data_IF_966352146975
#
_entry.id   IF_966352146975
#
_cell.length_a   1.000
_cell.length_b   1.000
_cell.length_c   1.000
_cell.angle_alpha   90.00
_cell.angle_beta   90.00
_cell.angle_gamma   90.00
#
_symmetry.space_group_name_H-M   'P 1'
#
loop_
_entity.id
_entity.type
_entity.pdbx_description
1 polymer ?
#
# COMPACT_ATOMS: atom_id res chain seq x y z
N UNK A 1 -24.63 -6.87 24.51
CA UNK A 1 -23.66 -6.84 24.51
C UNK A 1 -22.48 -8.34 24.22
N UNK A 2 -22.75 -9.13 24.68
CA UNK A 2 -21.92 -9.88 24.21
C UNK A 2 -22.12 -10.72 22.79
N UNK A 3 -22.97 -10.50 22.42
CA UNK A 3 -23.02 -11.19 21.25
C UNK A 3 -22.32 -10.24 20.04
N UNK A 4 -22.48 -9.14 20.34
CA UNK A 4 -22.05 -7.35 19.40
C UNK A 4 -20.11 -7.93 19.65
N UNK A 5 -19.47 -8.13 20.56
CA UNK A 5 -18.26 -8.41 21.05
C UNK A 5 -17.50 -9.48 20.37
N UNK A 6 -18.28 -10.76 20.00
CA UNK A 6 -18.12 -12.12 19.48
C UNK A 6 -18.03 -11.70 17.78
N UNK A 7 -19.04 -11.13 17.46
CA UNK A 7 -19.00 -10.74 15.78
C UNK A 7 -18.03 -9.76 15.60
N UNK A 8 -17.59 -8.83 16.52
CA UNK A 8 -16.09 -7.67 16.15
C UNK A 8 -14.91 -8.97 16.42
N UNK A 9 -14.38 -9.89 17.32
CA UNK A 9 -13.52 -10.24 17.54
C UNK A 9 -13.50 -11.85 16.36
N UNK A 10 -14.88 -11.96 16.00
CA UNK A 10 -14.40 -12.52 14.61
C UNK A 10 -14.41 -12.06 13.77
N UNK A 11 -14.75 -11.12 13.70
CA UNK A 11 -14.39 -9.94 12.10
C UNK A 11 -13.16 -9.56 12.11
N UNK A 12 -12.46 -9.81 13.51
CA UNK A 12 -11.14 -9.03 13.64
C UNK A 12 -9.76 -9.88 13.36
N UNK A 13 -10.38 -11.48 13.93
CA UNK A 13 -9.45 -12.54 13.59
C UNK A 13 -9.62 -13.33 12.03
N UNK A 14 -10.60 -12.60 11.78
CA UNK A 14 -10.56 -12.86 10.06
C UNK A 14 -10.07 -11.51 9.58
N UNK A 15 -9.94 -11.15 9.49
CA UNK A 15 -8.84 -9.77 8.97
C UNK A 15 -7.73 -9.77 9.41
N UNK A 16 -7.51 -10.12 10.95
CA UNK A 16 -6.08 -10.61 11.06
C UNK A 16 -5.10 -11.61 10.13
N UNK A 17 -5.90 -12.69 9.95
CA UNK A 17 -5.69 -13.34 8.87
C UNK A 17 -5.26 -13.35 7.30
N UNK A 18 -6.35 -12.94 6.92
CA UNK A 18 -6.40 -11.83 5.18
C UNK A 18 -5.46 -10.91 5.31
N UNK A 19 -5.23 -9.75 6.23
CA UNK A 19 -4.87 -8.82 5.50
C UNK A 19 -3.70 -8.99 6.59
N UNK A 20 -3.04 -9.59 7.71
CA UNK A 20 -1.92 -9.34 8.31
C UNK A 20 -1.08 -10.55 8.14
N UNK A 21 -1.46 -11.34 8.67
CA UNK A 21 -0.93 -13.16 7.95
C UNK A 21 -0.59 -13.92 6.66
N UNK A 22 -1.68 -13.19 6.00
CA UNK A 22 -1.51 -13.79 4.74
C UNK A 22 -2.42 -15.34 4.59
N UNK A 23 -3.01 -15.70 5.55
CA UNK A 23 -3.76 -16.65 5.27
C UNK A 23 -5.20 -16.49 4.78
N UNK A 24 -5.34 -17.74 3.74
CA UNK A 24 -6.65 -17.26 2.94
C UNK A 24 -7.41 -18.79 2.76
N UNK A 25 -7.29 -19.21 4.25
CA UNK A 25 -8.07 -20.51 4.13
C UNK A 25 -9.04 -20.00 4.77
N UNK A 26 -10.21 -19.26 4.82
CA UNK A 26 -11.12 -18.64 5.42
C UNK A 26 -12.21 -18.41 3.81
N UNK A 27 -10.96 -17.82 2.73
CA UNK A 27 -11.61 -17.80 1.20
C UNK A 27 -10.59 -18.49 0.38
N UNK A 28 -10.81 -19.36 -0.43
CA UNK A 28 -10.13 -20.22 -1.09
C UNK A 28 -10.22 -19.69 -2.06
N UNK A 29 -11.41 -19.71 -2.59
CA UNK A 29 -12.05 -19.30 -4.00
C UNK A 29 -11.58 -18.23 -4.40
N UNK A 30 -12.04 -17.04 -2.95
CA UNK A 30 -12.86 -15.28 -3.44
C UNK A 30 -10.44 -15.10 -3.84
N UNK A 31 -10.17 -14.80 -4.75
CA UNK A 31 -9.07 -14.43 -4.92
C UNK A 31 -8.84 -12.52 -4.13
N UNK A 32 -10.36 -12.06 -4.47
CA UNK A 32 -10.05 -10.75 -3.86
C UNK A 32 -9.97 -10.47 -2.03
N UNK A 33 -10.15 -11.59 -1.45
CA UNK A 33 -10.28 -11.71 0.11
C UNK A 33 -8.72 -12.08 0.19
N UNK A 34 -7.47 -12.46 -0.98
CA UNK A 34 -6.16 -12.81 -0.54
C UNK A 34 -5.08 -11.44 -0.33
N UNK A 35 -5.64 -10.51 0.80
CA UNK A 35 -5.38 -8.97 0.60
C UNK A 35 -3.87 -9.19 0.55
N UNK A 36 -2.68 -9.94 1.08
CA UNK A 36 -1.38 -9.47 1.17
C UNK A 36 -0.82 -9.65 -0.27
N UNK A 37 -1.61 -10.79 -0.93
CA UNK A 37 -1.48 -11.01 -2.40
C UNK A 37 -2.12 -9.88 -3.39
N UNK A 38 -2.82 -9.61 -3.11
CA UNK A 38 -3.32 -8.38 -3.82
C UNK A 38 -2.43 -6.70 -3.58
N UNK A 39 -1.88 -6.87 -2.53
CA UNK A 39 -1.41 -5.59 -1.79
C UNK A 39 0.26 -5.88 -2.38
N UNK A 40 0.69 -6.58 -2.64
CA UNK A 40 2.47 -7.08 -3.29
C UNK A 40 2.10 -6.91 -4.53
N UNK A 41 1.01 -7.22 -5.29
CA UNK A 41 0.53 -6.81 -7.11
C UNK A 41 0.17 -5.19 -7.41
N UNK A 42 -0.16 -4.99 -6.55
CA UNK A 42 -0.12 -2.99 -6.41
C UNK A 42 0.91 -2.82 -6.36
N UNK A 43 2.03 -3.15 -5.36
CA UNK A 43 3.33 -2.54 -4.86
C UNK A 43 4.68 -2.61 -6.34
N UNK A 44 4.04 -3.59 -6.85
CA UNK A 44 4.41 -4.29 -8.33
C UNK A 44 4.39 -3.35 -9.00
N UNK A 45 3.20 -2.88 -9.50
CA UNK A 45 2.74 -2.27 -10.57
C UNK A 45 3.31 -0.53 -10.19
N UNK A 46 2.85 -0.47 -9.06
CA UNK A 46 3.43 1.32 -8.93
C UNK A 46 5.10 1.39 -8.37
N UNK A 47 5.59 0.05 -8.39
CA UNK A 47 7.21 -0.18 -8.87
C UNK A 47 7.16 0.47 -10.14
N UNK A 48 6.76 -0.78 -11.12
CA UNK A 48 7.10 -0.46 -12.58
C UNK A 48 6.26 1.10 -13.24
N UNK A 49 5.53 1.37 -12.83
CA UNK A 49 5.01 3.15 -13.18
C UNK A 49 6.15 4.28 -13.03
N UNK A 50 6.44 4.13 -11.06
CA UNK A 50 7.72 4.71 -10.99
C UNK A 50 9.08 4.73 -11.95
N UNK A 51 9.39 3.47 -12.32
CA UNK A 51 10.49 3.26 -12.56
C UNK A 51 9.93 3.36 -14.61
N UNK A 52 8.57 3.77 -14.74
CA UNK A 52 8.75 3.76 -16.57
C UNK A 52 8.73 5.65 -16.37
N UNK A 53 8.50 6.22 -15.51
CA UNK A 53 8.76 7.62 -15.13
C UNK A 53 10.27 8.47 -15.41
N UNK A 54 11.28 7.26 -14.57
CA UNK A 54 12.39 7.73 -15.00
C UNK A 54 13.04 7.55 -16.49
N UNK A 55 12.65 6.74 -17.10
CA UNK A 55 13.03 6.95 -18.58
C UNK A 55 12.39 7.49 -19.79
N UNK A 56 11.57 7.80 -19.34
CA UNK A 56 9.98 9.25 -20.47
C UNK A 56 10.79 10.79 -20.34
N UNK A 57 11.83 11.32 -20.01
CA UNK A 57 12.63 12.24 -20.20
C UNK A 57 13.21 12.46 -21.10
N UNK A 58 14.21 12.13 -21.52
CA UNK A 58 15.30 11.95 -22.44
C UNK A 58 14.50 12.20 -23.97
N UNK A 59 14.25 13.24 -24.91
CA UNK A 59 13.77 13.39 -25.29
C UNK A 59 15.25 14.00 -26.15
N UNK A 60 15.77 13.53 -27.33
CA UNK A 60 17.29 13.35 -27.05
C UNK A 60 17.97 14.32 -28.08
N UNK A 61 17.28 15.88 -28.06
CA UNK A 61 17.19 17.38 -28.55
C UNK A 61 17.45 18.08 -27.35
N UNK A 62 17.36 17.46 -26.11
CA UNK A 62 17.14 18.62 -25.27
C UNK A 62 18.37 18.13 -23.65
N UNK A 63 18.62 17.20 -23.94
CA UNK A 63 19.95 15.99 -23.29
C UNK A 63 21.22 17.50 -22.60
N UNK A 64 21.20 17.28 -21.29
CA UNK A 64 22.02 18.25 -20.50
C UNK A 64 21.52 19.72 -20.25
N UNK A 65 20.45 20.00 -21.06
CA UNK A 65 19.90 21.59 -20.75
C UNK A 65 19.71 22.17 -19.78
N UNK A 66 18.83 21.57 -19.08
CA UNK A 66 18.30 21.49 -17.74
C UNK A 66 19.57 21.62 -17.17
N UNK A 67 20.92 20.62 -17.16
CA UNK A 67 21.62 21.14 -15.65
C UNK A 67 22.63 21.81 -16.39
N UNK A 68 22.88 22.12 -17.70
CA UNK A 68 23.50 23.59 -17.85
C UNK A 68 22.41 24.59 -17.73
N UNK A 69 21.42 24.96 -17.71
CA UNK A 69 20.35 26.32 -17.14
C UNK A 69 20.56 26.09 -15.66
N UNK A 70 20.26 24.98 -15.29
CA UNK A 70 20.75 25.53 -13.30
C UNK A 70 21.99 25.66 -13.04
N UNK A 71 23.41 25.10 -13.43
CA UNK A 71 24.62 25.76 -13.39
C UNK A 71 24.53 26.87 -13.92
N UNK A 72 24.32 27.36 -15.14
CA UNK A 72 24.21 28.74 -15.20
C UNK A 72 23.89 30.03 -14.18
N UNK A 73 22.69 29.56 -13.87
CA UNK A 73 21.59 30.42 -12.80
C UNK A 73 22.34 30.21 -11.41
N UNK A 74 22.82 28.94 -10.66
CA UNK A 74 23.81 28.74 -9.59
C UNK A 74 24.89 29.16 -9.38
N UNK A 75 25.53 29.91 -10.72
CA UNK A 75 26.44 30.44 -10.49
C UNK A 75 27.08 31.50 -9.69
N UNK A 76 27.41 31.21 -8.43
CA UNK A 76 28.23 32.05 -7.44
C UNK A 76 29.77 32.29 -7.58
N UNK A 77 30.18 33.71 -6.94
CA UNK A 77 31.52 34.13 -6.93
C UNK A 77 32.73 32.77 -5.98
N UNK A 78 33.29 31.79 -6.95
CA UNK A 78 33.77 30.54 -6.58
C UNK A 78 34.93 30.28 -7.79
N UNK A 79 35.30 29.47 -7.03
CA UNK A 79 36.49 28.85 -7.95
C UNK A 79 35.67 28.00 -9.18
N UNK A 80 36.67 27.97 -10.37
CA UNK A 80 35.60 26.88 -11.30
C UNK A 80 36.24 25.30 -10.68
N UNK A 81 34.98 24.33 -11.30
CA UNK A 81 35.38 22.86 -10.95
C UNK A 81 34.61 22.44 -10.11
N UNK A 82 34.16 23.65 -9.11
CA UNK A 82 32.97 23.08 -8.13
C UNK A 82 31.97 22.53 -8.41
N UNK A 83 30.92 21.57 -8.83
CA UNK A 83 29.76 21.26 -8.95
C UNK A 83 28.95 22.14 -7.18
N UNK A 84 27.88 23.27 -8.11
CA UNK A 84 27.38 23.53 -6.46
C UNK A 84 25.93 22.74 -6.07
N UNK A 85 26.36 22.32 -4.96
CA UNK A 85 25.15 21.45 -4.48
C UNK A 85 23.39 22.53 -4.35
N UNK A 86 23.56 23.57 -4.22
CA UNK A 86 22.46 24.39 -5.01
C UNK A 86 21.67 23.76 -6.37
N UNK A 87 22.66 23.35 -6.93
CA UNK A 87 22.32 23.33 -8.60
C UNK A 87 21.97 21.81 -8.41
N UNK A 88 22.48 20.27 -7.56
CA UNK A 88 22.06 19.61 -7.70
C UNK A 88 21.08 18.96 -6.83
N UNK A 89 20.50 19.79 -6.16
CA UNK A 89 19.31 20.02 -5.61
C UNK A 89 17.99 20.58 -5.68
N UNK A 90 18.72 21.39 -6.79
CA UNK A 90 17.52 22.15 -7.82
C UNK A 90 16.96 21.23 -8.62
N UNK A 91 17.57 20.32 -9.34
CA UNK A 91 17.45 19.21 -10.58
C UNK A 91 16.65 17.97 -9.84
N UNK A 92 17.10 17.57 -8.29
CA UNK A 92 16.03 16.60 -7.58
C UNK A 92 15.13 16.73 -6.87
N UNK A 93 14.79 18.25 -7.09
CA UNK A 93 13.73 18.33 -6.07
C UNK A 93 12.28 18.48 -7.64
N UNK A 94 13.28 18.95 -8.99
CA UNK A 94 12.16 19.08 -9.82
C UNK A 94 11.52 17.49 -10.43
N UNK A 95 12.62 16.55 -10.28
CA UNK A 95 12.11 15.38 -10.55
C UNK A 95 11.13 15.07 -9.10
N UNK A 96 11.33 15.56 -8.25
CA UNK A 96 10.32 14.98 -7.21
C UNK A 96 9.19 15.52 -7.03
N UNK A 97 8.82 16.53 -7.66
CA UNK A 97 7.86 16.91 -8.58
C UNK A 97 6.90 16.76 -9.23
N UNK A 98 7.97 15.99 -10.09
CA UNK A 98 7.09 15.49 -11.37
C UNK A 98 6.35 14.07 -10.85
N UNK A 99 6.95 13.10 -9.95
CA UNK A 99 6.48 11.98 -9.62
C UNK A 99 5.95 12.28 -8.42
N UNK A 100 5.50 12.76 -7.92
CA UNK A 100 4.66 13.92 -6.33
C UNK A 100 3.49 13.32 -6.30
N UNK A 101 2.80 13.15 -7.58
CA UNK A 101 1.52 12.84 -7.61
C UNK A 101 1.13 11.69 -7.26
N UNK A 102 2.12 10.64 -8.10
CA UNK A 102 2.52 8.96 -8.18
C UNK A 102 2.07 8.44 -6.77
N UNK A 103 2.52 9.26 -5.63
CA UNK A 103 2.64 7.89 -3.98
C UNK A 103 1.08 8.47 -3.65
N UNK A 104 0.11 9.30 -3.88
CA UNK A 104 -0.80 9.64 -2.95
C UNK A 104 -1.74 8.76 -3.95
N UNK A 105 -2.06 8.74 -5.65
CA UNK A 105 -3.14 7.90 -6.71
C UNK A 105 -2.69 6.74 -5.97
N UNK A 106 -1.18 6.15 -5.80
CA UNK A 106 -1.07 4.67 -5.47
C UNK A 106 -1.86 4.39 -4.09
N UNK A 107 -1.50 4.66 -3.07
CA UNK A 107 -1.61 5.04 -1.36
C UNK A 107 -3.58 5.34 -1.58
N UNK A 108 -4.26 5.97 -2.08
CA UNK A 108 -5.90 6.08 -2.68
C UNK A 108 -6.37 5.05 -3.04
N UNK A 109 -5.75 4.09 -4.09
CA UNK A 109 -5.82 2.81 -5.01
C UNK A 109 -6.09 1.80 -3.64
N UNK A 110 -4.64 1.69 -2.98
CA UNK A 110 -4.69 0.73 -1.40
C UNK A 110 -5.75 0.61 -0.50
N UNK A 111 -5.72 1.76 -0.10
CA UNK A 111 -6.88 2.26 0.60
C UNK A 111 -8.49 2.04 0.42
N UNK A 112 -8.74 2.19 -0.87
CA UNK A 112 -9.66 1.50 -1.58
C UNK A 112 -10.09 0.58 -1.88
N UNK A 113 -9.28 -0.54 -1.94
CA UNK A 113 -9.60 -2.08 -1.94
C UNK A 113 -9.44 -2.73 -0.34
N UNK A 114 -8.61 -1.85 0.74
CA UNK A 114 -8.73 -2.05 2.12
C UNK A 114 -10.51 -2.20 2.84
N UNK A 115 -10.88 -0.86 2.21
CA UNK A 115 -11.67 -0.53 3.01
C UNK A 115 -12.75 -1.58 2.44
N UNK A 116 -13.29 -1.91 1.06
CA UNK A 116 -14.01 -2.54 -0.08
C UNK A 116 -13.62 -4.04 1.05
N UNK A 117 -12.87 -4.67 1.21
CA UNK A 117 -12.73 -6.13 2.06
C UNK A 117 -13.01 -5.91 3.51
N UNK A 118 -12.36 -4.47 4.34
CA UNK A 118 -13.08 -4.43 5.66
C UNK A 118 -14.33 -3.97 6.01
N UNK A 119 -14.80 -3.45 4.66
CA UNK A 119 -16.60 -3.54 4.85
C UNK A 119 -17.41 -4.72 4.88
N UNK A 120 -16.74 -5.71 3.83
CA UNK A 120 -17.26 -7.32 3.39
C UNK A 120 -17.33 -7.75 4.62
N UNK A 121 -15.94 -8.23 5.54
CA UNK A 121 -15.83 -8.92 6.24
C UNK A 121 -16.64 -8.41 7.55
N UNK A 122 -16.78 -7.13 8.13
CA UNK A 122 -18.10 -6.69 8.96
C UNK A 122 -19.08 -7.30 8.64
N UNK A 123 -20.10 -6.73 7.36
CA UNK A 123 -21.04 -7.48 6.67
C UNK A 123 -21.61 -8.49 7.66
N UNK A 124 -20.40 -9.30 6.57
CA UNK A 124 -20.69 -11.04 6.45
C UNK A 124 -20.80 -11.73 8.15
N UNK A 125 -19.96 -11.30 9.23
CA UNK A 125 -20.30 -11.42 10.29
C UNK A 125 -21.67 -10.71 11.19
N UNK A 126 -22.22 -9.93 10.70
CA UNK A 126 -23.51 -9.05 11.13
C UNK A 126 -24.45 -9.38 10.07
N UNK A 127 -24.22 -10.34 9.10
CA UNK A 127 -25.94 -10.42 8.60
C UNK A 127 -27.06 -11.04 9.10
N UNK A 128 -26.81 -11.39 10.25
CA UNK A 128 -28.17 -11.55 11.33
C UNK A 128 -28.84 -10.50 11.70
N UNK A 129 -28.18 -9.62 11.76
CA UNK A 129 -28.25 -8.07 13.12
C UNK A 129 -28.40 -7.07 11.91
N UNK A 130 -29.21 -6.55 11.10
CA UNK A 130 -29.41 -5.82 10.35
C UNK A 130 -29.15 -4.23 10.46
N UNK A 131 -29.47 -4.22 11.94
CA UNK A 131 -29.88 -2.95 12.62
C UNK A 131 -27.72 -2.41 12.67
N UNK A 132 -27.47 -3.54 13.61
CA UNK A 132 -26.22 -3.70 13.25
C UNK A 132 -25.07 -3.49 12.31
N UNK A 133 -25.26 -4.36 11.78
CA UNK A 133 -24.84 -4.16 10.09
C UNK A 133 -24.81 -3.23 9.59
N UNK A 134 -25.53 -2.13 9.84
CA UNK A 134 -26.14 -0.45 8.85
C UNK A 134 -24.77 0.51 9.76
N UNK A 135 -24.98 0.31 11.47
CA UNK A 135 -24.15 1.17 11.93
C UNK A 135 -22.37 0.88 12.18
N UNK A 136 -22.01 -0.77 12.02
CA UNK A 136 -20.69 -1.26 11.84
C UNK A 136 -20.61 -0.84 10.69
N UNK A 137 -21.65 -0.57 9.23
CA UNK A 137 -20.27 0.16 8.25
C UNK A 137 -20.04 1.07 8.82
N UNK A 138 -21.00 1.97 9.25
CA UNK A 138 -21.08 3.63 9.09
C UNK A 138 -19.80 3.78 9.89
N UNK A 139 -19.55 3.19 11.07
CA UNK A 139 -18.41 3.21 12.29
C UNK A 139 -17.09 3.18 11.17
N UNK A 140 -17.41 1.69 10.47
CA UNK A 140 -15.77 1.58 9.32
C UNK A 140 -15.66 2.63 8.77
N UNK A 141 -16.37 2.85 7.95
CA UNK A 141 -16.37 4.15 7.33
C UNK A 141 -15.69 5.26 7.64
N UNK A 142 -16.10 5.75 8.77
CA UNK A 142 -15.62 6.99 9.78
C UNK A 142 -14.33 6.89 9.99
N UNK A 143 -13.58 4.84 10.44
CA UNK A 143 -12.36 5.06 11.01
C UNK A 143 -11.66 4.88 9.59
N UNK A 144 -12.24 4.29 8.83
CA UNK A 144 -11.33 4.49 7.41
C UNK A 144 -10.88 5.37 6.79
N UNK A 145 -11.97 6.40 6.81
CA UNK A 145 -11.53 8.34 6.57
C UNK A 145 -10.27 8.35 7.34
N UNK A 146 -10.35 8.48 8.71
CA UNK A 146 -9.62 8.76 9.32
C UNK A 146 -8.31 8.26 9.39
N UNK A 147 -8.17 6.82 9.05
CA UNK A 147 -6.62 6.66 8.81
C UNK A 147 -6.21 6.56 7.06
N UNK A 148 -7.21 6.79 6.25
CA UNK A 148 -6.88 7.32 4.84
C UNK A 148 -6.04 8.94 4.90
N UNK A 149 -6.88 9.53 6.02
CA UNK A 149 -6.35 11.23 6.00
C UNK A 149 -5.16 11.17 6.74
N UNK A 150 -4.99 9.91 7.91
CA UNK A 150 -3.79 10.21 8.30
C UNK A 150 -2.39 9.64 7.43
N UNK A 151 -3.10 8.46 6.71
CA UNK A 151 -1.98 7.95 5.76
C UNK A 151 -1.49 9.05 4.25
N UNK A 152 -2.39 9.96 3.86
CA UNK A 152 -2.16 11.01 3.05
C UNK A 152 -0.97 11.81 3.93
N UNK A 153 -1.11 12.42 5.20
CA UNK A 153 -0.51 13.27 5.63
C UNK A 153 1.08 12.54 5.49
N UNK A 154 1.02 11.04 5.68
CA UNK A 154 2.44 10.63 5.90
C UNK A 154 3.42 10.50 4.65
N UNK A 155 2.33 10.16 3.55
CA UNK A 155 2.52 10.09 2.33
C UNK A 155 3.17 11.55 2.00
N UNK A 156 2.35 12.66 2.10
CA UNK A 156 3.20 13.78 1.94
C UNK A 156 4.55 14.00 2.72
N UNK A 157 4.60 13.90 4.11
CA UNK A 157 6.45 13.47 4.77
C UNK A 157 7.08 13.25 3.97
N UNK A 158 6.75 11.63 3.41
CA UNK A 158 8.06 11.00 2.71
C UNK A 158 8.46 11.92 1.55
N UNK A 159 7.23 11.96 1.04
CA UNK A 159 7.51 12.93 -0.62
C UNK A 159 8.52 14.39 -0.37
N UNK A 160 7.75 14.76 0.69
CA UNK A 160 8.89 16.19 1.29
C UNK A 160 10.22 15.95 1.50
N UNK A 161 10.31 15.08 2.01
CA UNK A 161 11.94 14.43 3.14
C UNK A 161 12.99 14.53 1.95
N UNK A 162 12.45 14.03 0.53
CA UNK A 162 13.25 13.79 -0.91
C UNK A 162 13.36 15.27 -1.14
N UNK A 163 12.90 16.17 -1.20
CA UNK A 163 12.78 17.32 -1.92
C UNK A 163 14.58 18.06 -0.64
N UNK A 164 14.16 18.02 0.32
CA UNK A 164 15.28 18.34 0.85
C UNK A 164 16.71 18.07 1.10
N UNK A 165 16.82 16.79 1.24
CA UNK A 165 18.45 16.26 1.33
C UNK A 165 18.70 15.51 0.16
N UNK A 166 20.31 15.07 -0.40
CA UNK A 166 20.75 14.94 -0.88
C UNK A 166 21.50 13.29 -0.66
N UNK A 167 21.26 12.82 0.80
CA UNK A 167 21.94 12.21 1.42
C UNK A 167 21.77 10.46 0.97
N UNK A 168 22.34 9.70 1.05
CA UNK A 168 22.21 7.85 0.54
C UNK A 168 23.86 7.43 1.18
N UNK A 169 23.37 6.17 2.17
CA UNK A 169 24.44 5.40 2.60
C UNK A 169 24.43 4.00 1.85
N UNK A 170 23.39 3.98 0.33
CA UNK A 170 23.31 2.81 -0.52
C UNK A 170 24.81 2.75 -1.01
N UNK A 171 25.58 1.44 -1.11
CA UNK A 171 26.64 1.73 -1.79
C UNK A 171 26.65 1.64 -2.70
N UNK A 172 25.39 1.10 -3.43
CA UNK A 172 25.23 0.58 -5.34
C UNK A 172 25.60 2.11 -5.93
N UNK A 173 25.53 3.41 -5.24
CA UNK A 173 25.96 4.96 -5.43
C UNK A 173 26.81 5.29 -6.35
N UNK A 174 27.87 4.83 -5.55
CA UNK A 174 29.53 4.62 -6.09
C UNK A 174 29.65 4.12 -7.64
N UNK A 175 29.18 3.18 -7.20
CA UNK A 175 29.75 1.53 -8.08
C UNK A 175 28.85 2.14 -9.53
N UNK A 176 27.52 3.02 -9.59
CA UNK A 176 26.49 3.05 -10.57
C UNK A 176 27.11 4.34 -10.86
N UNK A 177 27.53 5.49 -10.32
CA UNK A 177 27.77 6.68 -10.77
C UNK A 177 29.54 6.60 -11.85
N UNK A 178 30.21 5.22 -10.78
CA UNK A 178 31.92 5.25 -11.58
C UNK A 178 31.48 4.59 -13.19
N UNK A 179 30.55 3.86 -12.89
CA UNK A 179 30.45 2.87 -14.20
C UNK A 179 29.31 4.43 -15.44
N UNK A 180 28.82 5.38 -15.03
CA UNK A 180 28.23 6.41 -15.80
C UNK A 180 29.40 7.67 -16.27
N UNK A 181 30.34 7.53 -15.75
CA UNK A 181 31.21 7.88 -15.66
C UNK A 181 32.75 7.65 -16.46
N UNK A 182 32.89 6.67 -16.60
CA UNK A 182 33.27 5.72 -17.14
C UNK A 182 32.94 6.36 -18.51
N UNK A 183 32.48 6.94 -19.11
CA UNK A 183 31.69 7.34 -20.46
C UNK A 183 32.31 8.58 -20.78
N UNK A 184 32.34 9.44 -19.72
CA UNK A 184 33.16 10.58 -20.10
C UNK A 184 34.10 11.25 -20.85
N UNK A 185 35.03 10.42 -21.28
CA UNK A 185 36.33 10.45 -21.90
C UNK A 185 35.81 10.56 -23.67
N UNK A 186 34.78 9.29 -23.56
CA UNK A 186 33.97 8.96 -25.21
C UNK A 186 33.14 10.58 -25.14
N UNK A 187 32.63 10.82 -24.19
CA UNK A 187 31.78 12.01 -24.36
C UNK A 187 32.22 13.25 -25.02
N UNK A 188 33.50 13.42 -24.17
CA UNK A 188 34.20 14.92 -24.85
C UNK A 188 35.15 14.48 -26.30
N UNK A 189 35.49 13.21 -26.59
CA UNK A 189 35.78 13.29 -28.21
C UNK A 189 35.15 13.19 -28.98
N UNK A 190 33.71 12.72 -29.00
CA UNK A 190 32.56 13.01 -29.84
C UNK A 190 32.17 14.62 -29.93
N UNK A 191 32.30 15.42 -28.69
CA UNK A 191 32.07 16.83 -28.33
C UNK A 191 32.85 17.52 -29.41
N UNK A 192 34.39 17.34 -29.29
CA UNK A 192 35.47 17.81 -30.59
C UNK A 192 35.43 17.57 -31.47
N UNK A 193 34.62 16.66 -32.32
CA UNK A 193 34.28 16.02 -33.74
C UNK A 193 33.36 16.19 -33.81
N UNK A 194 33.82 17.33 -34.89
CA UNK A 194 31.98 17.97 -35.91
C UNK A 194 31.68 17.27 -36.34
N UNK A 195 32.30 16.10 -36.87
CA UNK A 195 31.72 14.96 -37.57
C UNK A 195 30.73 14.15 -37.18
N UNK A 196 30.27 13.53 -35.73
CA UNK A 196 29.77 12.73 -35.10
C UNK A 196 28.55 13.82 -34.50
N UNK A 197 27.33 13.77 -34.47
CA UNK A 197 26.57 14.17 -33.69
C UNK A 197 25.59 13.55 -32.74
N UNK A 198 25.97 12.16 -32.28
CA UNK A 198 25.21 11.30 -31.46
C UNK A 198 26.13 10.27 -31.10
N UNK A 199 25.61 10.17 -29.33
CA UNK A 199 26.39 9.08 -28.94
C UNK A 199 25.37 8.43 -28.50
N UNK A 200 25.91 6.69 -27.96
CA UNK A 200 24.93 5.46 -27.16
C UNK A 200 25.49 5.96 -25.96
N UNK A 201 24.68 5.98 -25.11
CA UNK A 201 25.03 5.61 -23.48
C UNK A 201 24.07 4.55 -22.57
N UNK A 202 24.57 3.89 -22.00
CA UNK A 202 23.94 2.62 -21.42
C UNK A 202 22.37 2.86 -21.02
N UNK A 203 22.37 3.84 -20.72
CA UNK A 203 20.80 4.59 -19.65
C UNK A 203 19.67 5.00 -20.66
N UNK A 204 21.00 5.98 -21.29
CA UNK A 204 20.19 6.92 -22.44
C UNK A 204 20.16 6.45 -23.85
N UNK A 205 20.14 5.66 -23.73
CA UNK A 205 20.29 5.49 -25.54
C UNK A 205 21.11 6.39 -26.28
N UNK A 206 20.96 6.22 -27.78
CA UNK A 206 21.26 7.01 -28.82
C UNK A 206 20.85 8.88 -28.05
N UNK A 207 21.51 9.73 -28.07
CA UNK A 207 21.77 10.72 -27.60
C UNK A 207 22.20 11.84 -28.84
N UNK A 208 21.38 12.73 -29.17
CA UNK A 208 22.24 14.08 -29.93
C UNK A 208 23.20 15.31 -28.99
N UNK A 209 24.07 15.50 -28.97
CA UNK A 209 25.01 16.46 -28.49
C UNK A 209 25.09 17.18 -29.31
N UNK A 210 25.23 17.83 -30.79
CA UNK A 210 25.59 18.64 -31.39
C UNK A 210 25.48 19.99 -30.56
N UNK A 211 24.13 20.56 -30.76
CA UNK A 211 23.41 21.94 -29.99
C UNK A 211 24.61 22.06 -28.56
N UNK A 212 25.16 20.88 -27.84
CA UNK A 212 25.64 21.37 -26.80
C UNK A 212 27.25 21.69 -27.02
N UNK A 213 27.83 22.12 -28.37
CA UNK A 213 29.09 22.82 -28.76
C UNK A 213 28.76 24.34 -28.55
N UNK A 214 27.57 24.87 -28.42
CA UNK A 214 27.37 26.33 -28.47
C UNK A 214 27.68 26.64 -26.77
N UNK A 215 27.87 25.33 -26.12
CA UNK A 215 28.06 25.96 -24.40
C UNK A 215 29.69 25.86 -24.46
N UNK A 216 30.49 26.50 -23.63
CA UNK A 216 32.10 26.67 -23.22
C UNK A 216 32.05 25.10 -22.13
N UNK A 217 33.09 23.99 -23.41
CA UNK A 217 33.30 22.76 -22.84
C UNK A 217 33.55 22.45 -21.11
N UNK A 218 33.87 23.17 -20.22
CA UNK A 218 33.88 23.46 -18.85
C UNK A 218 32.24 22.83 -18.25
N UNK A 219 31.37 23.89 -18.69
CA UNK A 219 29.91 23.72 -18.49
C UNK A 219 29.38 22.68 -19.03
N UNK A 220 29.70 22.38 -20.51
CA UNK A 220 29.25 21.06 -20.69
C UNK A 220 29.97 19.66 -20.07
N UNK A 221 30.81 19.64 -19.48
CA UNK A 221 31.32 18.47 -18.47
C UNK A 221 30.76 18.59 -17.20
N UNK A 222 30.55 19.52 -16.77
CA UNK A 222 29.93 19.62 -14.93
C UNK A 222 28.27 19.69 -15.30
N UNK A 223 27.95 19.48 -16.45
CA UNK A 223 26.23 19.21 -16.71
C UNK A 223 26.44 17.90 -16.99
N UNK A 224 27.08 17.11 -17.82
CA UNK A 224 27.40 16.00 -18.06
C UNK A 224 27.66 15.16 -16.38
N UNK A 225 28.60 15.43 -15.51
CA UNK A 225 29.09 14.50 -14.06
C UNK A 225 28.04 15.50 -13.53
N UNK A 226 26.85 16.60 -13.58
CA UNK A 226 25.64 16.70 -12.88
C UNK A 226 24.43 15.59 -13.05
N UNK A 227 24.33 15.07 -14.37
CA UNK A 227 23.51 14.23 -14.92
C UNK A 227 23.58 13.02 -14.55
N UNK A 228 25.22 12.54 -14.53
CA UNK A 228 25.51 10.89 -13.75
C UNK A 228 25.14 11.29 -12.85
N UNK A 229 25.94 12.14 -11.29
CA UNK A 229 25.31 11.70 -10.19
C UNK A 229 23.51 11.74 -9.64
N UNK A 230 23.34 12.91 -10.91
CA UNK A 230 21.53 12.81 -10.32
C UNK A 230 20.81 11.43 -10.74
N UNK A 231 21.15 11.02 -12.28
CA UNK A 231 20.87 9.65 -12.54
C UNK A 231 21.28 8.41 -11.51
N UNK A 232 22.33 8.56 -10.51
CA UNK A 232 22.73 7.11 -9.77
C UNK A 232 21.92 7.76 -8.55
N UNK A 233 21.67 8.46 -8.00
CA UNK A 233 20.46 9.18 -6.66
C UNK A 233 19.24 8.66 -7.21
N UNK A 234 18.96 9.53 -8.45
CA UNK A 234 17.52 9.54 -8.71
C UNK A 234 17.03 7.66 -8.69
N UNK A 235 17.50 6.74 -9.02
CA UNK A 235 17.84 5.08 -9.23
C UNK A 235 17.36 4.67 -7.69
N UNK A 236 17.67 5.53 -6.26
CA UNK A 236 18.30 5.10 -5.21
C UNK A 236 16.69 6.18 -4.77
N UNK A 237 16.11 7.14 -4.92
CA UNK A 237 15.24 8.29 -4.31
C UNK A 237 14.11 6.89 -5.18
N UNK A 238 13.57 6.26 -5.83
CA UNK A 238 12.66 5.84 -6.39
C UNK A 238 12.44 4.44 -6.04
N UNK A 239 13.37 4.06 -5.17
CA UNK A 239 12.95 2.65 -5.04
C UNK A 239 13.13 3.11 -2.86
N UNK A 240 13.77 3.84 -2.55
CA UNK A 240 13.12 4.45 -1.17
C UNK A 240 11.79 4.84 -0.91
N UNK A 241 11.04 5.74 -2.00
CA UNK A 241 9.79 6.03 -2.03
C UNK A 241 8.95 4.50 -2.27
N UNK A 242 9.21 3.32 -2.92
CA UNK A 242 8.47 2.39 -3.13
C UNK A 242 8.60 1.61 -1.89
N UNK A 243 9.64 1.35 -1.13
CA UNK A 243 9.92 0.66 -0.05
C UNK A 243 9.59 1.72 1.89
N UNK A 244 9.45 2.68 1.35
CA UNK A 244 9.02 3.99 2.58
C UNK A 244 7.38 3.61 2.71
N UNK A 245 6.92 3.54 1.50
CA UNK A 245 5.38 3.37 1.30
C UNK A 245 4.29 1.79 1.49
N UNK A 246 5.88 0.69 1.14
CA UNK A 246 5.46 -0.37 1.42
C UNK A 246 5.25 -0.56 3.19
N UNK A 247 6.47 -0.41 3.54
CA UNK A 247 6.10 -0.10 5.17
C UNK A 247 5.44 0.30 5.96
N UNK A 248 5.33 1.86 5.37
CA UNK A 248 3.86 2.38 6.06
C UNK A 248 2.57 2.03 5.70
N UNK A 249 1.83 1.47 4.51
CA UNK A 249 0.79 0.60 4.24
C UNK A 249 0.77 -0.58 5.30
N UNK A 250 1.46 -1.53 4.89
CA UNK A 250 1.77 -2.64 5.94
C UNK A 250 1.33 -2.12 7.58
N UNK A 251 1.94 -1.52 8.06
CA UNK A 251 2.33 -1.47 9.42
C UNK A 251 0.52 -0.41 9.59
N UNK A 252 0.33 0.32 8.78
CA UNK A 252 -0.88 1.06 9.36
C UNK A 252 -2.07 -0.10 9.09
N UNK A 253 -2.20 -0.89 8.22
CA UNK A 253 -2.64 -2.05 8.06
C UNK A 253 -3.23 -3.30 9.17
N UNK A 254 -1.73 -2.95 9.89
CA UNK A 254 -1.70 -4.29 10.53
C UNK A 254 -2.54 -3.38 12.13
N UNK A 255 -1.90 -1.50 12.05
CA UNK A 255 -2.59 -1.23 13.81
C UNK A 255 -3.96 -0.87 13.20
N UNK A 256 -4.57 -0.88 11.87
CA UNK A 256 -6.09 -0.54 11.74
C UNK A 256 -6.45 -2.01 12.15
N UNK A 257 -6.19 -3.25 11.68
CA UNK A 257 -6.93 -4.48 12.34
C UNK A 257 -6.71 -4.76 13.65
N UNK A 258 -5.71 -4.77 14.31
CA UNK A 258 -4.86 -5.11 15.53
C UNK A 258 -5.24 -4.04 17.11
N UNK A 259 -5.33 -2.82 16.22
CA UNK A 259 -5.50 -2.00 17.30
C UNK A 259 -7.19 -0.51 16.99
N UNK A 260 -7.09 -0.48 16.19
CA UNK A 260 -8.06 0.46 16.07
C UNK A 260 -9.33 0.49 15.55
N UNK A 261 -9.43 -0.99 15.00
CA UNK A 261 -10.84 -1.25 14.52
C UNK A 261 -11.76 -1.21 15.33
N UNK A 262 -11.45 -2.25 16.51
CA UNK A 262 -11.73 -2.70 18.05
C UNK A 262 -12.52 -1.40 18.78
N UNK A 263 -11.22 -0.69 18.78
CA UNK A 263 -11.37 0.64 19.90
C UNK A 263 -12.27 1.81 19.24
N UNK A 264 -12.38 2.31 18.09
CA UNK A 264 -12.97 3.21 17.06
C UNK A 264 -14.48 2.86 16.92
N UNK A 265 -14.61 1.31 16.52
CA UNK A 265 -15.84 1.21 16.36
C UNK A 265 -16.91 0.70 17.27
N UNK A 266 -16.40 0.51 18.42
CA UNK A 266 -16.96 0.39 19.97
C UNK A 266 -17.09 1.62 19.98
N UNK A 267 -16.50 2.53 20.34
CA UNK A 267 -16.28 4.30 20.46
C UNK A 267 -17.79 4.70 19.25
N UNK A 268 -17.88 4.69 18.50
CA UNK A 268 -18.90 4.96 17.81
C UNK A 268 -20.54 4.26 17.79
N UNK A 269 -20.13 3.17 18.02
CA UNK A 269 -21.65 2.82 18.06
C UNK A 269 -22.10 2.64 19.66
N UNK A 270 -21.08 3.02 20.74
CA UNK A 270 -21.81 3.34 22.19
C UNK A 270 -22.26 4.70 22.12
N UNK A 271 -21.76 5.55 21.26
CA UNK A 271 -22.19 7.62 21.10
C UNK A 271 -23.82 7.76 21.89
N UNK A 272 -24.29 7.93 22.65
CA UNK A 272 -25.17 8.38 23.50
C UNK A 272 -26.16 8.83 22.31
N UNK A 273 -25.97 8.81 21.05
CA UNK A 273 -26.89 9.34 20.19
C UNK A 273 -27.52 7.93 19.03
N UNK A 274 -27.14 7.28 19.41
CA UNK A 274 -27.27 5.74 18.31
C UNK A 274 -28.24 4.86 19.00
N UNK A 275 -28.98 5.52 19.94
CA UNK A 275 -30.31 4.83 20.55
C UNK A 275 -30.24 3.41 21.31
N UNK A 276 -28.52 2.74 21.55
CA UNK A 276 -27.99 2.02 22.39
C UNK A 276 -28.08 0.68 21.83
N UNK A 277 -26.76 -0.40 22.12
CA UNK A 277 -26.58 -1.55 21.12
C UNK A 277 -27.58 -2.24 21.23
N UNK A 278 -28.75 -2.09 22.52
CA UNK A 278 -29.36 -3.31 22.46
C UNK A 278 -30.46 -3.69 21.47
N UNK A 279 -30.79 -2.07 21.20
CA UNK A 279 -31.83 -2.13 19.77
C UNK A 279 -31.17 -2.74 18.53
N UNK A 280 -30.30 -1.92 18.34
CA UNK A 280 -29.16 -3.11 17.08
C UNK A 280 -28.74 -4.26 17.09
N UNK A 281 -29.01 -4.76 18.04
CA UNK A 281 -28.97 -6.62 18.61
C UNK A 281 -30.19 -7.27 18.04
N UNK A 282 -31.36 -6.92 17.20
CA UNK A 282 -32.34 -7.15 17.28
C UNK A 282 -31.86 -8.25 15.41
N UNK A 283 -32.62 -9.35 15.84
CA UNK A 283 -32.23 -10.53 14.86
C UNK A 283 -33.40 -10.18 13.44
N UNK A 284 -33.05 -10.29 12.35
CA UNK A 284 -33.71 -10.48 11.25
C UNK A 284 -35.25 -11.11 11.38
N UNK A 285 -36.22 -11.52 10.83
CA UNK A 285 -37.30 -12.43 11.55
C UNK A 285 -37.54 -13.66 10.77
N UNK A 286 -36.37 -13.72 9.63
CA UNK A 286 -35.76 -15.32 9.11
C UNK A 286 -35.23 -15.95 9.94
N UNK A 287 -34.37 -15.36 10.71
CA UNK A 287 -33.47 -15.94 11.96
C UNK A 287 -33.94 -16.32 13.22
N UNK A 288 -35.14 -15.28 13.33
CA UNK A 288 -36.07 -15.99 15.02
C UNK A 288 -36.97 -17.29 14.27
N UNK A 289 -37.68 -16.70 12.82
CA UNK A 289 -38.23 -18.03 12.60
C UNK A 289 -37.74 -19.49 12.95
N UNK A 290 -36.80 -19.27 11.52
CA UNK A 290 -35.70 -20.66 11.66
C UNK A 290 -35.40 -21.14 13.08
N UNK A 291 -35.04 -20.02 13.94
CA UNK A 291 -34.83 -20.58 15.06
C UNK A 291 -35.19 -21.26 16.07
N UNK A 292 -37.37 -20.71 15.73
CA UNK A 292 -37.99 -21.12 16.26
C UNK A 292 -37.96 -22.60 16.02
N UNK A 293 -38.25 -22.60 14.42
CA UNK A 293 -38.52 -24.00 14.09
C UNK A 293 -37.39 -25.07 14.64
N UNK A 294 -36.09 -24.86 14.61
CA UNK A 294 -35.18 -25.64 15.34
C UNK A 294 -35.14 -26.36 16.62
N UNK A 295 -35.75 -25.08 17.91
CA UNK A 295 -35.84 -25.63 19.28
C UNK A 295 -36.95 -26.34 19.49
N UNK A 296 -37.79 -26.01 17.90
CA UNK A 296 -39.70 -27.04 18.39
C UNK A 296 -39.02 -28.53 17.77
N UNK A 297 -37.93 -28.55 16.92
CA UNK A 297 -37.57 -29.96 16.01
C UNK A 297 -36.71 -30.82 17.53
N UNK A 298 -36.13 -29.46 17.99
CA UNK A 298 -34.80 -30.18 19.21
C UNK A 298 -36.02 -30.53 20.49
N UNK A 299 -36.93 -30.03 20.68
CA UNK A 299 -37.50 -30.37 22.04
C UNK A 299 -38.77 -31.44 22.29
N UNK A 300 -39.00 -31.68 20.13
CA UNK A 300 -39.59 -32.99 19.84
C UNK A 300 -38.76 -34.41 19.60
N UNK A 301 -36.77 -34.13 19.20
CA UNK A 301 -36.61 -35.05 19.61
C UNK A 301 -36.13 -35.58 20.69
N UNK A 302 -35.66 -34.69 21.43
CA UNK A 302 -35.59 -35.05 23.39
C UNK A 302 -36.41 -35.64 23.86
N UNK A 303 -37.96 -35.02 23.47
CA UNK A 303 -39.42 -36.82 24.39
C UNK A 303 -39.43 -37.34 23.37
N UNK A 304 -39.03 -37.50 22.09
CA UNK A 304 -38.94 -38.87 21.25
C UNK A 304 -37.72 -39.65 21.75
N UNK A 305 -36.57 -39.45 22.69
CA UNK A 305 -35.52 -40.13 22.79
C UNK A 305 -35.80 -40.41 24.39
N UNK A 306 -36.25 -39.68 25.22
CA UNK A 306 -37.13 -40.11 26.28
C UNK A 306 -38.26 -41.13 26.23
N UNK A 307 -38.93 -41.17 25.34
CA UNK A 307 -40.18 -42.45 25.46
C UNK A 307 -39.29 -43.61 24.29
N UNK A 308 -38.40 -43.39 23.74
CA UNK A 308 -37.69 -44.67 23.43
C UNK A 308 -36.68 -45.23 24.64
N UNK A 309 -36.33 -44.01 25.73
CA UNK A 309 -35.57 -44.35 26.28
C UNK A 309 -36.55 -45.52 27.58
N UNK A 310 -37.46 -45.35 27.71
CA UNK A 310 -38.36 -46.08 28.40
C UNK A 310 -39.43 -47.12 27.76
N UNK A 311 -39.00 -47.37 26.45
CA UNK A 311 -39.66 -48.88 25.85
C UNK A 311 -38.23 -49.73 26.22
N UNK A 312 -37.31 -49.35 25.89
CA UNK A 312 -35.84 -50.04 26.33
C UNK A 312 -35.53 -50.22 27.50
N UNK A 313 -36.08 -49.72 28.06
CA UNK A 313 -36.11 -49.70 29.93
C UNK A 313 -36.99 -51.00 29.96
N UNK A 314 -38.30 -51.06 29.70
CA UNK A 314 -39.32 -51.99 29.66
C UNK A 314 -38.91 -53.57 28.80
N UNK A 315 -38.41 -53.57 28.03
CA UNK A 315 -37.63 -54.50 26.90
C UNK A 315 -36.53 -55.10 27.94
N UNK A 316 -35.88 -54.24 28.38
CA UNK A 316 -34.86 -54.65 29.71
C UNK A 316 -35.50 -55.44 30.96
N UNK A 317 -35.98 -54.73 31.02
CA UNK A 317 -37.10 -55.56 32.64
C UNK A 317 -37.64 -56.76 31.73
N UNK A 318 -38.52 -56.94 31.07
CA UNK A 318 -39.41 -58.08 30.87
C UNK A 318 -38.53 -59.35 29.90
N UNK A 319 -37.20 -58.91 29.92
CA UNK A 319 -36.32 -60.03 29.48
C UNK A 319 -35.43 -60.76 30.68
N UNK A 320 -35.86 -60.53 31.53
CA UNK A 320 -35.37 -60.92 33.33
C UNK A 320 -35.33 -62.89 32.97
N UNK A 321 -34.64 -63.63 33.63
CA UNK A 321 -34.20 -65.10 32.50
C UNK A 321 -35.07 -65.86 33.00
N UNK A 322 -35.09 -66.47 31.45
CA UNK A 322 -35.92 -67.97 31.64
C UNK A 322 -35.11 -68.49 32.69
N UNK A 323 -36.07 -68.80 33.64
CA UNK A 323 -35.76 -70.30 34.51
C UNK A 323 -36.39 -71.48 33.94
N UNK A 324 -35.37 -72.24 33.23
CA UNK A 324 -34.86 -73.67 33.50
C UNK A 324 -34.02 -74.40 32.99
#
# INVERSE_FOLDING_TARGET
>A
MTAFMRILVSSKDTLKKIMVRGEFDEYPDEVNMHCTARMAEMLDEYSKELQSKFHKEITADKFLMDEIRVLLETRGIGLPNFLPKSAFLTLLQKNVKEVSETPFVFVEKVWKYVEEVFVCVLKQHSENYPQLQSSTKRAAQNLMSLIKNKSADRVKEIVEMEKVVDYTCNPDYMSTLNSLMGHQENFTKVLNDMSESKIGLPIFGDIEVGHLREYPSVVVQQAFDMKMRCTAYWKIVLLRLVDSLALHLVFSVHNLVSRDMEVEIVKDLMNPHNGGVERMLEESPKVTIRREKLNRSIKLLKVSKEEVSKIMDRISADGGPAQV
#
